data_IF_558141195370
#
_entry.id   IF_558141195370
#
_cell.length_a   1.000
_cell.length_b   1.000
_cell.length_c   1.000
_cell.angle_alpha   90.00
_cell.angle_beta   90.00
_cell.angle_gamma   90.00
#
_symmetry.space_group_name_H-M   'P 1'
#
loop_
_entity.id
_entity.type
_entity.pdbx_description
1 polymer ?
#
# COMPACT_ATOMS: atom_id res chain seq x y z
N UNK A 1 3.06 -9.73 8.22
CA UNK A 1 1.88 -8.77 7.44
C UNK A 1 0.99 -9.37 6.25
N UNK A 2 1.85 -9.71 5.12
CA UNK A 2 1.38 -10.21 4.12
C UNK A 2 -0.14 -11.27 4.27
N UNK A 3 0.76 -12.34 4.76
CA UNK A 3 -0.58 -14.00 5.06
C UNK A 3 -1.81 -13.10 5.83
N UNK A 4 -1.86 -12.57 6.50
CA UNK A 4 -2.73 -11.59 7.47
C UNK A 4 -3.83 -10.95 6.49
N UNK A 5 -3.46 -10.10 5.96
CA UNK A 5 -3.79 -9.34 5.22
C UNK A 5 -4.54 -9.98 3.93
N UNK A 6 -3.60 -11.36 3.69
CA UNK A 6 -4.40 -12.27 2.48
C UNK A 6 -5.50 -13.12 3.32
N UNK A 7 -5.27 -13.36 4.37
CA UNK A 7 -6.34 -14.18 5.09
C UNK A 7 -7.69 -13.37 5.24
N UNK A 8 -7.55 -12.15 5.54
CA UNK A 8 -8.34 -10.89 5.38
C UNK A 8 -8.98 -10.58 4.10
N UNK A 9 -7.86 -10.82 3.30
CA UNK A 9 -8.91 -10.64 1.59
C UNK A 9 -8.80 -9.13 1.48
N UNK A 10 -7.41 -8.23 2.19
CA UNK A 10 -7.31 -7.30 1.52
C UNK A 10 -6.25 -7.18 0.54
N UNK A 11 -5.24 -7.90 0.13
CA UNK A 11 -4.82 -8.11 -1.00
C UNK A 11 -5.08 -9.56 -1.52
N UNK A 12 -4.70 -9.79 -2.92
CA UNK A 12 -4.71 -10.98 -3.39
C UNK A 12 -3.46 -10.77 -4.53
N UNK A 13 -3.21 -12.02 -5.16
CA UNK A 13 -2.01 -12.22 -5.93
C UNK A 13 -2.76 -11.54 -7.57
N UNK A 14 -1.98 -10.80 -8.01
CA UNK A 14 -2.39 -9.75 -9.57
C UNK A 14 -0.75 -10.40 -10.21
N UNK A 15 -0.75 -10.52 -11.76
CA UNK A 15 -0.05 -10.72 -12.86
C UNK A 15 0.50 -9.35 -12.91
N UNK A 16 -0.40 -8.24 -12.68
CA UNK A 16 -0.09 -7.29 -13.52
C UNK A 16 1.51 -5.99 -13.11
N UNK A 17 2.50 -7.07 -13.95
CA UNK A 17 4.24 -5.56 -13.85
C UNK A 17 3.93 -4.37 -13.35
N UNK A 18 3.37 -4.18 -12.23
CA UNK A 18 4.12 -3.16 -11.51
C UNK A 18 4.75 -3.56 -10.06
N UNK A 19 5.87 -2.47 -10.52
CA UNK A 19 6.71 -2.57 -9.33
C UNK A 19 6.97 -1.13 -8.59
N UNK A 20 6.29 -1.70 -6.89
CA UNK A 20 5.91 -0.30 -5.76
C UNK A 20 7.47 -0.94 -4.98
N UNK A 21 7.25 0.16 -4.39
CA UNK A 21 8.65 0.35 -3.31
C UNK A 21 7.89 -0.41 -2.18
N UNK A 22 8.33 -1.45 -0.83
CA UNK A 22 7.68 -1.78 -0.10
C UNK A 22 8.75 -1.23 1.65
N UNK A 23 8.18 -0.38 2.27
CA UNK A 23 8.71 0.27 3.55
C UNK A 23 8.22 -0.51 4.31
N UNK A 24 9.04 -1.12 5.24
CA UNK A 24 8.55 -1.46 6.83
C UNK A 24 8.80 -0.11 7.75
N UNK A 25 7.75 0.19 8.63
CA UNK A 25 8.11 1.28 9.84
C UNK A 25 7.76 0.74 11.05
N UNK A 26 8.49 1.02 11.76
CA UNK A 26 8.28 0.99 13.28
C UNK A 26 7.70 1.69 13.88
N UNK A 27 5.96 1.58 14.34
CA UNK A 27 5.67 2.52 15.47
C UNK A 27 5.93 2.21 16.84
N UNK A 28 5.40 3.40 17.32
CA UNK A 28 5.97 3.75 18.64
C UNK A 28 5.74 2.07 19.82
N UNK A 29 4.54 1.65 19.41
CA UNK A 29 4.11 0.39 20.03
C UNK A 29 4.78 -0.67 19.92
N UNK A 30 5.81 -0.26 19.26
CA UNK A 30 6.55 -1.78 18.96
C UNK A 30 6.05 -2.66 17.51
N UNK A 31 4.74 -2.23 17.19
CA UNK A 31 4.47 -3.40 16.24
C UNK A 31 5.09 -2.74 14.61
N UNK A 32 5.48 -3.33 13.24
CA UNK A 32 5.59 -3.81 12.51
C UNK A 32 4.34 -3.21 11.37
N UNK A 33 4.50 -1.79 10.45
CA UNK A 33 3.90 -1.16 9.82
C UNK A 33 4.33 -1.35 8.27
N UNK A 34 3.72 -2.28 7.51
CA UNK A 34 3.86 -2.17 5.94
C UNK A 34 2.98 -1.35 4.92
N UNK A 35 4.02 -0.25 4.34
CA UNK A 35 3.91 1.39 4.08
C UNK A 35 4.19 1.04 2.09
N UNK A 36 3.19 1.23 1.13
CA UNK A 36 3.90 1.03 -0.22
C UNK A 36 3.92 2.19 -0.68
N UNK A 37 5.04 2.66 -1.60
CA UNK A 37 5.46 4.20 -2.30
C UNK A 37 4.96 4.45 -3.18
N UNK A 38 3.56 4.76 -2.92
CA UNK A 38 2.65 5.03 -4.08
C UNK A 38 3.09 6.61 -4.86
N UNK A 39 4.11 6.77 -4.14
CA UNK A 39 4.71 8.97 -4.98
C UNK A 39 4.23 8.53 -6.54
N UNK A 40 4.90 7.67 -6.97
CA UNK A 40 5.18 7.53 -8.69
C UNK A 40 3.95 7.64 -9.41
N UNK A 41 2.76 6.70 -8.45
CA UNK A 41 0.90 6.55 -9.01
C UNK A 41 0.63 7.43 -8.80
N UNK A 42 0.56 8.15 -7.37
CA UNK A 42 0.32 9.46 -7.15
C UNK A 42 0.51 10.71 -8.25
N UNK A 43 2.03 10.41 -9.18
CA UNK A 43 1.74 11.51 -9.97
C UNK A 43 1.39 11.23 -11.34
N UNK A 44 0.64 10.19 -11.46
CA UNK A 44 0.13 9.47 -12.97
C UNK A 44 -1.55 9.55 -12.67
N UNK A 45 -2.30 9.58 -11.64
CA UNK A 45 -3.96 9.30 -11.25
C UNK A 45 -4.09 10.81 -11.47
N UNK A 46 -5.29 10.78 -12.24
CA UNK A 46 -5.93 12.29 -12.07
C UNK A 46 -6.82 12.09 -10.76
N UNK A 47 -6.81 13.51 -10.36
CA UNK A 47 -6.89 13.76 -8.90
C UNK A 47 -8.04 14.35 -9.16
N UNK A 48 -9.39 13.86 -8.54
CA UNK A 48 -10.50 14.21 -8.67
C UNK A 48 -10.83 15.33 -6.88
N UNK A 49 -11.15 16.23 -7.41
CA UNK A 49 -11.38 17.21 -6.04
C UNK A 49 -12.75 17.14 -5.62
N UNK A 50 -13.36 16.64 -3.91
CA UNK A 50 -14.33 16.49 -3.76
C UNK A 50 -14.81 17.69 -2.83
N UNK A 51 -15.84 18.22 -2.74
CA UNK A 51 -16.18 19.26 -1.67
C UNK A 51 -16.26 18.64 -0.61
N UNK A 52 -16.12 19.00 0.31
CA UNK A 52 -16.25 18.36 2.11
C UNK A 52 -17.42 19.10 2.70
#
# INVERSE_FOLDING_TARGET
YINKNFKKKFIRELTLEAEYLIIFIFKKNRSLQLYIDFRKLNNIIIKNKYLL
#
